data_IF_072750658351
#
_entry.id   IF_072750658351
#
_cell.length_a   1.000
_cell.length_b   1.000
_cell.length_c   1.000
_cell.angle_alpha   90.00
_cell.angle_beta   90.00
_cell.angle_gamma   90.00
#
_symmetry.space_group_name_H-M   'P 1'
#
loop_
_entity.id
_entity.type
_entity.pdbx_description
1 polymer ?
#
# COMPACT_ATOMS: atom_id res chain seq x y z
N UNK A 1 0.67 0.17 26.22
CA UNK A 1 0.93 -1.24 25.78
C UNK A 1 0.90 -1.39 24.27
N UNK A 2 2.09 -1.75 23.38
CA UNK A 2 2.05 -2.12 22.24
C UNK A 2 2.33 -3.14 21.76
N UNK A 3 1.61 -3.71 21.01
CA UNK A 3 1.60 -4.90 20.18
C UNK A 3 1.76 -4.45 18.74
N UNK A 4 3.04 -4.65 18.21
CA UNK A 4 3.44 -3.86 16.99
C UNK A 4 3.29 -4.94 15.65
N UNK A 5 2.76 -4.78 14.56
CA UNK A 5 2.52 -5.48 13.38
C UNK A 5 4.43 -5.36 13.05
N UNK A 6 5.41 -6.17 12.96
CA UNK A 6 6.19 -5.89 12.83
C UNK A 6 7.18 -6.37 11.55
N UNK A 7 6.55 -7.43 11.04
CA UNK A 7 6.59 -7.18 9.53
C UNK A 7 5.80 -8.81 8.57
N UNK A 8 5.39 -8.64 7.51
CA UNK A 8 4.63 -9.54 7.11
C UNK A 8 5.24 -10.01 5.36
N UNK A 9 5.22 -11.16 5.52
CA UNK A 9 5.37 -11.96 3.96
C UNK A 9 4.64 -11.13 2.30
N UNK A 10 4.81 -10.64 1.57
CA UNK A 10 3.79 -10.70 0.27
C UNK A 10 4.55 -11.39 -0.93
N UNK A 11 3.62 -12.52 -1.07
CA UNK A 11 4.51 -13.45 -1.85
C UNK A 11 3.73 -12.40 -3.09
N UNK A 12 4.48 -12.57 -4.15
CA UNK A 12 4.64 -12.20 -5.60
C UNK A 12 5.71 -12.71 -6.76
N UNK A 13 5.51 -12.85 -7.60
CA UNK A 13 6.01 -13.41 -8.83
C UNK A 13 7.49 -13.06 -9.21
N UNK A 14 7.89 -11.65 -9.19
CA UNK A 14 9.04 -10.94 -9.10
C UNK A 14 8.86 -10.24 -7.58
N UNK A 15 9.92 -10.65 -6.93
CA UNK A 15 10.29 -9.96 -5.63
C UNK A 15 11.17 -8.45 -5.73
N UNK A 16 12.00 -8.64 -6.97
CA UNK A 16 13.00 -7.23 -6.99
C UNK A 16 11.65 -6.02 -7.59
N UNK A 17 10.96 -6.48 -8.78
CA UNK A 17 10.07 -5.71 -9.17
C UNK A 17 8.92 -5.41 -8.35
N UNK A 18 8.45 -5.76 -7.75
CA UNK A 18 7.26 -5.66 -7.06
C UNK A 18 7.24 -4.44 -6.16
N UNK A 19 8.52 -5.12 -4.87
CA UNK A 19 9.58 -4.42 -3.88
C UNK A 19 9.79 -2.76 -4.45
N UNK A 20 10.40 -2.98 -5.66
CA UNK A 20 11.28 -1.62 -6.13
C UNK A 20 9.74 -1.21 -6.47
N UNK A 21 8.47 -1.50 -6.87
CA UNK A 21 7.25 -0.37 -7.97
C UNK A 21 6.43 -0.07 -6.18
N UNK A 22 6.76 -0.71 -5.35
CA UNK A 22 5.75 0.02 -3.84
C UNK A 22 6.18 0.67 -3.13
N UNK A 23 8.14 0.00 -3.25
CA UNK A 23 8.82 1.31 -2.34
C UNK A 23 8.90 2.93 -3.34
N UNK A 24 8.61 2.74 -4.37
CA UNK A 24 8.83 4.51 -5.19
C UNK A 24 7.44 4.66 -4.86
N UNK A 25 6.11 4.05 -5.11
CA UNK A 25 4.88 4.68 -4.94
C UNK A 25 4.67 4.84 -3.46
N UNK A 26 5.37 4.58 -2.31
CA UNK A 26 5.32 5.22 -1.15
C UNK A 26 6.26 5.70 -0.47
N UNK A 27 7.02 6.28 -2.03
CA UNK A 27 8.54 6.89 -1.37
C UNK A 27 9.06 6.20 0.07
N UNK A 28 9.61 5.25 0.24
CA UNK A 28 9.85 4.70 1.61
C UNK A 28 11.25 3.56 0.64
N UNK A 29 12.16 3.31 1.67
CA UNK A 29 13.27 2.61 1.41
C UNK A 29 13.09 1.37 1.33
N UNK A 30 13.41 0.36 0.11
CA UNK A 30 13.40 -0.86 -0.01
C UNK A 30 15.30 -1.77 0.25
N UNK A 31 15.49 -2.47 0.53
CA UNK A 31 16.83 -3.19 0.52
C UNK A 31 16.53 -5.04 0.21
N UNK A 32 17.71 -5.80 0.00
CA UNK A 32 17.11 -7.05 0.09
C UNK A 32 17.33 -7.37 1.59
N UNK A 33 16.77 -8.19 1.94
CA UNK A 33 17.78 -8.35 3.08
C UNK A 33 17.48 -10.08 3.36
N UNK A 34 18.10 -10.48 4.49
CA UNK A 34 18.79 -11.80 4.48
C UNK A 34 18.34 -12.78 4.31
N UNK A 35 18.18 -13.83 3.61
CA UNK A 35 17.45 -15.10 3.06
C UNK A 35 16.94 -14.50 1.62
N UNK A 36 15.80 -14.50 1.14
CA UNK A 36 14.73 -14.97 -0.22
C UNK A 36 14.32 -13.54 0.21
N UNK A 37 13.91 -12.56 0.66
CA UNK A 37 13.25 -11.51 0.54
C UNK A 37 13.46 -10.32 0.42
N UNK A 38 12.80 -9.49 -0.47
CA UNK A 38 13.10 -8.17 -0.54
C UNK A 38 12.12 -7.17 0.04
N UNK A 39 12.71 -6.42 1.27
CA UNK A 39 11.75 -5.82 2.03
C UNK A 39 11.94 -4.31 1.50
N UNK A 40 10.40 -3.97 1.96
CA UNK A 40 9.84 -2.51 1.48
C UNK A 40 9.90 -2.09 3.50
N UNK A 41 10.38 -1.14 3.41
CA UNK A 41 10.59 -0.43 5.05
C UNK A 41 9.11 0.71 5.26
N UNK A 42 8.70 0.10 5.33
CA UNK A 42 7.49 0.95 4.88
C UNK A 42 7.09 2.37 6.08
N UNK A 43 7.38 2.12 7.34
CA UNK A 43 8.08 3.30 8.55
C UNK A 43 8.86 2.26 9.51
N UNK A 44 9.22 3.09 10.57
CA UNK A 44 10.17 2.52 11.59
C UNK A 44 9.58 1.54 12.15
N UNK A 45 8.19 1.07 11.98
CA UNK A 45 7.97 -0.58 12.85
C UNK A 45 7.35 -1.16 11.76
N UNK A 46 7.24 -1.33 10.48
CA UNK A 46 6.12 -2.17 9.97
C UNK A 46 7.71 -2.66 8.53
N UNK A 47 8.05 -3.54 8.52
CA UNK A 47 8.65 -4.05 6.79
C UNK A 47 7.60 -5.26 5.99
N UNK A 48 7.79 -4.62 4.93
CA UNK A 48 6.90 -5.64 4.32
C UNK A 48 8.20 -6.79 3.24
N UNK A 49 7.62 -8.04 3.75
CA UNK A 49 9.30 -8.77 3.03
C UNK A 49 8.42 -9.42 2.21
N UNK A 50 8.73 -9.36 0.53
CA UNK A 50 8.55 -9.34 -0.59
C UNK A 50 8.83 -10.73 -0.85
N UNK A 51 8.42 -12.09 -1.18
CA UNK A 51 8.80 -13.24 -1.41
C UNK A 51 8.48 -13.46 -2.59
N UNK A 52 9.57 -14.52 -3.50
CA UNK A 52 9.20 -14.72 -5.00
C UNK A 52 8.31 -16.26 -4.84
N UNK A 53 7.29 -16.36 -5.38
CA UNK A 53 6.44 -17.61 -5.21
C UNK A 53 5.55 -17.62 -6.68
N UNK A 54 5.28 -18.63 -7.00
CA UNK A 54 4.64 -19.38 -8.04
C UNK A 54 3.17 -19.16 -8.03
N UNK A 55 2.73 -19.76 -6.58
CA UNK A 55 1.23 -20.12 -6.33
C UNK A 55 1.12 -19.29 -4.91
N UNK A 56 0.11 -18.36 -5.00
CA UNK A 56 -0.69 -17.43 -4.11
C UNK A 56 -1.71 -16.84 -4.20
N UNK A 57 -2.79 -16.78 -3.01
CA UNK A 57 -3.58 -15.50 -3.23
C UNK A 57 -3.55 -14.19 -3.34
N UNK A 58 -4.12 -13.47 -3.65
CA UNK A 58 -4.23 -11.72 -3.58
C UNK A 58 -4.50 -11.27 -1.84
N UNK A 59 -3.82 -10.56 -1.73
CA UNK A 59 -4.23 -9.89 -0.50
C UNK A 59 -4.42 -8.16 -0.45
N UNK A 60 -5.45 -7.75 0.32
CA UNK A 60 -5.90 -6.61 0.36
C UNK A 60 -4.99 -6.05 1.58
N UNK A 61 -4.32 -5.35 1.19
CA UNK A 61 -3.55 -3.85 2.47
C UNK A 61 -4.14 -3.00 2.03
N UNK A 62 -4.06 -1.82 3.44
CA UNK A 62 -4.96 -0.87 3.20
C UNK A 62 -3.50 -0.06 4.19
N UNK A 63 -2.96 1.37 3.36
CA UNK A 63 -2.41 2.04 4.39
C UNK A 63 -3.04 3.38 4.84
N UNK A 64 -2.91 3.83 6.03
CA UNK A 64 -3.63 5.19 6.21
C UNK A 64 -2.69 5.95 6.08
N UNK A 65 -2.71 7.28 5.55
CA UNK A 65 -1.98 7.90 5.22
C UNK A 65 -2.42 9.83 5.61
N UNK A 66 -1.66 10.60 5.91
CA UNK A 66 -2.17 11.67 6.09
C UNK A 66 -2.74 12.84 4.54
N UNK A 67 -3.37 13.65 4.58
CA UNK A 67 -3.77 14.53 3.08
C UNK A 67 -2.55 14.07 2.28
N UNK A 68 -1.74 15.36 3.03
CA UNK A 68 -0.53 15.29 1.77
C UNK A 68 0.01 13.64 1.40
N UNK A 69 0.39 13.38 2.85
CA UNK A 69 0.99 11.87 1.87
C UNK A 69 -0.70 11.02 0.67
N UNK A 70 -1.54 11.06 0.82
CA UNK A 70 -2.30 10.91 0.12
C UNK A 70 -2.27 11.20 -1.90
N UNK A 71 -2.16 12.94 -1.26
CA UNK A 71 -2.14 13.56 -2.71
C UNK A 71 -0.79 13.34 -3.57
N UNK A 72 0.65 12.93 -2.79
CA UNK A 72 1.78 12.22 -3.37
C UNK A 72 1.88 11.05 -3.84
N UNK A 73 1.13 10.27 -3.02
CA UNK A 73 1.28 8.81 -3.77
C UNK A 73 0.49 8.49 -4.88
N UNK A 74 -1.04 9.50 -4.88
CA UNK A 74 -1.66 9.17 -6.13
C UNK A 74 -1.05 10.32 -7.36
N UNK A 75 -0.47 11.37 -7.13
CA UNK A 75 0.15 11.99 -8.08
C UNK A 75 1.81 10.30 -8.76
N UNK A 76 2.11 9.66 -7.77
CA UNK A 76 2.84 8.80 -8.54
C UNK A 76 2.17 7.84 -9.00
N UNK A 77 1.07 7.17 -8.46
CA UNK A 77 -0.04 6.58 -9.19
C UNK A 77 -0.34 6.99 -10.58
N UNK A 78 -0.83 8.38 -10.67
CA UNK A 78 -1.11 8.83 -12.13
C UNK A 78 0.49 8.76 -12.83
N UNK A 79 1.75 9.12 -12.47
CA UNK A 79 2.65 9.18 -13.42
C UNK A 79 3.39 7.92 -13.66
N UNK A 80 2.79 7.02 -12.95
CA UNK A 80 3.25 5.33 -13.41
C UNK A 80 2.39 5.11 -14.37
N UNK A 81 1.04 5.70 -14.56
CA UNK A 81 0.23 5.10 -14.97
C UNK A 81 -0.64 4.13 -14.82
N UNK A 82 -0.36 4.07 -13.50
CA UNK A 82 -1.39 2.59 -12.53
C UNK A 82 -2.75 2.93 -12.70
N UNK A 83 -3.89 1.90 -13.39
CA UNK A 83 -5.01 1.98 -12.95
C UNK A 83 -5.68 1.95 -11.83
N UNK A 84 -6.58 2.69 -11.20
CA UNK A 84 -7.46 2.63 -9.75
C UNK A 84 -8.54 2.67 -10.16
N UNK A 85 -9.64 2.71 -8.89
CA UNK A 85 -10.35 2.72 -8.29
C UNK A 85 -11.25 3.23 -7.18
N UNK A 86 -12.32 3.27 -6.92
CA UNK A 86 -13.01 3.82 -6.04
C UNK A 86 -13.58 3.08 -4.89
N UNK A 87 -13.16 1.49 -5.38
CA UNK A 87 -14.04 0.90 -4.50
C UNK A 87 -13.12 -0.58 -4.47
N UNK A 88 -13.19 -1.63 -3.53
CA UNK A 88 -12.42 -2.56 -3.51
C UNK A 88 -12.54 -3.99 -4.69
N UNK A 89 -13.83 -3.69 -5.60
CA UNK A 89 -14.42 -4.79 -6.18
C UNK A 89 -14.85 -3.36 -7.65
N UNK A 90 -15.29 -4.04 -8.62
CA UNK A 90 -15.69 -3.72 -10.38
C UNK A 90 -14.27 -2.78 -11.07
N UNK A 91 -14.95 -2.17 -11.80
CA UNK A 91 -14.24 -1.82 -12.44
C UNK A 91 -13.28 -0.52 -12.32
N UNK A 92 -11.73 -0.69 -13.08
CA UNK A 92 -10.70 0.71 -12.69
C UNK A 92 -11.77 2.22 -12.84
N UNK A 93 -12.61 2.85 -12.23
CA UNK A 93 -13.01 3.89 -12.56
C UNK A 93 -12.45 5.44 -12.70
N UNK A 94 -11.44 5.16 -12.29
CA UNK A 94 -10.26 6.31 -12.11
C UNK A 94 -10.66 7.44 -11.51
N UNK A 95 -11.49 7.13 -10.09
CA UNK A 95 -11.74 7.90 -9.24
C UNK A 95 -11.32 7.56 -7.68
N UNK A 96 -11.14 8.64 -6.89
CA UNK A 96 -11.00 8.56 -5.27
C UNK A 96 -12.37 8.66 -4.93
N UNK A 97 -12.47 7.84 -4.13
CA UNK A 97 -13.92 8.15 -3.17
C UNK A 97 -13.95 9.13 -1.48
N UNK A 98 -14.51 9.68 -1.87
CA UNK A 98 -14.64 10.61 -0.71
C UNK A 98 -15.76 9.93 0.72
N UNK A 99 -16.38 8.46 0.49
CA UNK A 99 -17.66 8.20 0.62
C UNK A 99 -17.83 8.12 2.46
N UNK A 100 -16.60 7.60 2.71
CA UNK A 100 -16.10 7.12 4.11
C UNK A 100 -15.29 8.25 4.96
N UNK A 101 -15.76 9.61 4.67
CA UNK A 101 -15.06 11.45 5.65
C UNK A 101 -13.73 11.66 5.17
N UNK A 102 -13.47 10.52 4.39
CA UNK A 102 -11.84 11.18 3.53
C UNK A 102 -11.81 10.93 2.43
N UNK A 103 -10.36 10.94 1.95
CA UNK A 103 -10.11 10.07 0.90
C UNK A 103 -9.46 8.64 0.49
N UNK A 104 -10.54 8.04 0.16
CA UNK A 104 -9.51 6.63 -0.02
C UNK A 104 -9.65 5.70 -1.72
N UNK A 105 -8.45 5.08 -2.16
CA UNK A 105 -8.35 4.61 -3.51
C UNK A 105 -8.16 3.18 -3.36
N UNK A 106 -7.96 2.47 -4.41
CA UNK A 106 -7.52 0.91 -4.62
C UNK A 106 -6.70 0.78 -5.80
N UNK A 107 -5.82 -0.14 -5.87
CA UNK A 107 -5.05 -0.62 -7.16
C UNK A 107 -4.98 -1.47 -7.02
N UNK A 108 -4.98 -2.62 -7.86
CA UNK A 108 -4.82 -4.25 -8.11
C UNK A 108 -3.63 -4.35 -8.78
N UNK A 109 -2.54 -4.42 -8.24
CA UNK A 109 -1.17 -4.77 -9.00
C UNK A 109 -1.47 -6.51 -9.79
N UNK A 110 -0.22 -6.24 -10.73
CA UNK A 110 -0.46 -7.55 -11.84
C UNK A 110 -0.10 -8.68 -10.93
N UNK A 111 0.22 -9.23 -9.51
CA UNK A 111 0.19 -10.15 -8.78
C UNK A 111 -1.23 -10.69 -8.07
N UNK A 112 -2.12 -9.93 -8.49
CA UNK A 112 -3.39 -9.77 -7.66
C UNK A 112 -3.39 -9.12 -6.27
N UNK A 113 -2.78 -8.71 -5.76
CA UNK A 113 -3.14 -7.81 -4.64
C UNK A 113 -3.77 -6.85 -4.82
N UNK A 114 -4.66 -6.60 -3.91
CA UNK A 114 -5.31 -5.18 -3.65
C UNK A 114 -5.20 -4.34 -2.92
N UNK A 115 -4.24 -3.02 -3.06
CA UNK A 115 -3.88 -2.25 -2.20
C UNK A 115 -4.37 -1.01 -2.08
N UNK A 116 -4.62 -0.32 -1.13
CA UNK A 116 -5.42 0.84 -0.64
C UNK A 116 -4.89 1.73 -0.10
N UNK A 117 -5.14 2.99 -0.16
CA UNK A 117 -4.76 4.08 0.58
C UNK A 117 -6.38 5.15 0.75
N UNK A 118 -6.09 5.46 2.61
CA UNK A 118 -6.87 6.23 2.91
C UNK A 118 -6.35 7.20 4.07
N UNK A 119 -7.49 7.87 3.96
CA UNK A 119 -6.99 9.53 5.02
C UNK A 119 -7.95 9.02 6.34
N UNK A 120 -9.00 8.42 6.42
CA UNK A 120 -10.02 8.13 7.18
C UNK A 120 -10.23 6.80 7.12
N UNK A 121 -9.91 6.21 8.70
CA UNK A 121 -10.01 4.24 8.61
C UNK A 121 -11.50 4.35 8.92
N UNK A 122 -11.94 3.39 8.06
CA UNK A 122 -13.40 2.84 8.29
C UNK A 122 -13.51 1.53 8.95
N UNK A 123 -11.61 1.16 9.42
CA UNK A 123 -11.91 0.41 10.38
C UNK A 123 -11.49 0.84 11.66
N UNK A 124 -11.27 2.11 12.14
CA UNK A 124 -11.47 2.67 13.44
C UNK A 124 -11.80 3.88 13.09
N UNK A 125 -12.94 4.22 13.10
CA UNK A 125 -13.58 6.00 12.82
C UNK A 125 -13.30 6.96 13.97
N UNK A 126 -13.32 6.29 14.84
CA UNK A 126 -13.13 7.46 16.00
C UNK A 126 -11.46 7.95 16.22
N UNK A 127 -10.55 7.24 15.05
CA UNK A 127 -8.70 7.84 15.00
C UNK A 127 -9.20 9.38 14.22
N UNK A 128 -8.32 9.85 14.83
CA UNK A 128 -8.36 11.46 14.19
C UNK A 128 -7.22 11.04 12.86
N UNK A 129 -7.57 11.98 11.98
CA UNK A 129 -7.17 11.64 10.41
C UNK A 129 -5.55 11.78 11.05
N UNK A 130 -4.21 11.03 10.37
CA UNK A 130 -3.18 11.85 10.47
C UNK A 130 -2.83 12.82 10.06
N UNK A 131 -1.76 13.40 10.60
CA UNK A 131 -1.27 15.03 10.37
C UNK A 131 -0.03 14.56 9.46
N UNK A 132 0.79 15.20 9.35
CA UNK A 132 2.28 15.28 8.57
C UNK A 132 3.12 13.96 8.56
N UNK A 133 3.55 13.24 7.71
CA UNK A 133 4.28 12.19 7.87
C UNK A 133 5.41 12.92 9.20
N UNK A 134 6.25 12.13 10.02
CA UNK A 134 7.60 12.28 10.24
C UNK A 134 8.78 11.63 9.73
#
# INVERSE_FOLDING_TARGET
>A
MAIHLDHMIVPVRDKHAAAKRLAALLDVPSAESLGEFVAVFVNEGLTLDFAQREGFEGHHICFRVSDAEFDAIFGRIQAAGITYRSGPRGADDMRISTRLGGKNLYWQDADGHLWEILTVSYARPEHEPLTRAR
#
